data_IF_224067928026
#
_entry.id   IF_224067928026
#
_cell.length_a   1.000
_cell.length_b   1.000
_cell.length_c   1.000
_cell.angle_alpha   90.00
_cell.angle_beta   90.00
_cell.angle_gamma   90.00
#
_symmetry.space_group_name_H-M   'P 1'
#
loop_
_entity.id
_entity.type
_entity.pdbx_description
1 polymer ?
#
# COMPACT_ATOMS: atom_id res chain seq x y z
N UNK A 1 -3.45 -6.71 12.02
CA UNK A 1 -2.72 -5.46 13.02
C UNK A 1 -3.08 -4.42 12.46
N UNK A 2 -3.21 -3.92 13.56
CA UNK A 2 -4.19 -2.39 13.64
C UNK A 2 -4.09 -1.41 15.23
N UNK A 3 -2.99 -2.34 16.03
CA UNK A 3 -2.30 -1.39 17.22
C UNK A 3 -0.82 -0.88 16.83
N UNK A 4 -0.17 -1.13 15.69
CA UNK A 4 1.02 -0.29 15.77
C UNK A 4 1.19 1.08 15.59
N UNK A 5 0.29 1.65 15.35
CA UNK A 5 -0.02 3.33 15.09
C UNK A 5 0.32 4.04 16.18
N UNK A 6 -0.89 3.29 17.45
CA UNK A 6 -0.42 3.71 18.75
C UNK A 6 0.69 3.79 19.41
N UNK A 7 1.07 2.47 19.42
CA UNK A 7 2.78 2.30 19.92
C UNK A 7 3.50 2.69 19.67
N UNK A 8 3.44 3.13 18.09
CA UNK A 8 4.45 3.90 17.69
C UNK A 8 4.37 5.00 17.86
N UNK A 9 3.17 5.86 17.85
CA UNK A 9 2.90 7.45 18.19
C UNK A 9 3.68 7.80 19.58
N UNK A 10 2.98 6.72 20.63
CA UNK A 10 3.91 6.78 22.25
C UNK A 10 5.02 7.12 21.98
N UNK A 11 5.54 5.78 21.29
CA UNK A 11 7.20 5.85 21.02
C UNK A 11 8.07 7.21 20.58
N UNK A 12 7.21 7.37 19.57
CA UNK A 12 7.86 8.59 18.44
C UNK A 12 7.27 10.19 19.78
N UNK A 13 6.19 9.99 20.31
CA UNK A 13 6.10 10.94 21.03
C UNK A 13 7.24 11.11 22.77
N UNK A 14 7.46 9.86 23.04
CA UNK A 14 8.45 9.87 24.04
C UNK A 14 10.26 10.72 23.55
N UNK A 15 10.63 9.48 22.30
CA UNK A 15 11.21 10.12 21.02
C UNK A 15 11.26 11.65 20.92
N UNK A 16 10.82 12.08 20.69
CA UNK A 16 10.54 13.67 19.98
C UNK A 16 10.93 14.39 21.45
N UNK A 17 10.36 13.85 22.12
CA UNK A 17 10.23 14.87 24.06
C UNK A 17 12.35 14.38 24.42
N UNK A 18 12.47 13.19 24.62
CA UNK A 18 13.78 12.86 24.97
C UNK A 18 15.11 14.25 23.92
N UNK A 19 14.45 14.00 22.49
CA UNK A 19 15.49 14.73 21.70
C UNK A 19 15.63 16.45 21.67
N UNK A 20 14.23 16.61 22.16
CA UNK A 20 13.74 18.16 22.20
C UNK A 20 13.94 18.52 23.81
N UNK A 21 15.06 17.48 24.56
CA UNK A 21 15.24 18.04 25.72
C UNK A 21 16.91 18.19 26.07
N UNK A 22 17.57 17.21 24.99
CA UNK A 22 18.92 17.43 24.20
C UNK A 22 19.42 18.68 23.52
N UNK A 23 18.58 19.12 22.74
CA UNK A 23 18.81 19.87 21.74
C UNK A 23 18.52 21.63 21.89
N UNK A 24 18.19 21.81 22.94
CA UNK A 24 17.59 23.13 22.97
C UNK A 24 16.52 23.83 21.83
N UNK A 25 15.04 23.22 22.65
CA UNK A 25 14.11 23.58 21.37
C UNK A 25 14.21 23.54 19.74
N UNK A 26 14.71 22.39 19.44
CA UNK A 26 14.55 21.81 17.72
C UNK A 26 13.06 21.07 17.96
N UNK A 27 12.45 21.83 17.48
CA UNK A 27 10.23 21.18 17.13
C UNK A 27 11.03 20.19 15.94
N UNK A 28 10.69 18.87 16.22
CA UNK A 28 10.48 17.60 15.58
C UNK A 28 9.45 17.78 14.48
N UNK A 29 9.83 17.72 13.12
CA UNK A 29 8.51 17.45 12.08
C UNK A 29 8.47 15.85 12.39
N UNK A 30 7.28 15.92 12.46
CA UNK A 30 6.51 14.63 11.82
C UNK A 30 5.53 14.39 11.23
N UNK A 31 5.80 13.27 10.05
CA UNK A 31 4.71 13.27 8.95
C UNK A 31 4.39 11.70 8.67
N UNK A 32 3.56 11.58 8.50
CA UNK A 32 2.53 10.07 8.33
C UNK A 32 3.48 9.70 6.81
N UNK A 33 3.62 8.18 6.41
CA UNK A 33 3.91 7.75 5.46
C UNK A 33 2.69 8.33 4.28
N UNK A 34 3.18 8.60 3.07
CA UNK A 34 2.16 9.26 2.15
C UNK A 34 1.51 8.05 1.44
N UNK A 35 2.13 6.67 1.48
CA UNK A 35 1.04 5.47 1.36
C UNK A 35 0.07 4.95 2.06
N UNK A 36 -0.09 4.98 3.30
CA UNK A 36 -1.02 4.69 4.35
C UNK A 36 -2.24 5.33 4.43
N UNK A 37 -2.75 6.60 3.97
CA UNK A 37 -4.10 6.96 3.18
C UNK A 37 -4.61 6.41 2.37
N UNK A 38 -3.94 5.33 1.62
CA UNK A 38 -4.79 4.59 0.80
C UNK A 38 -5.64 3.78 2.02
N UNK A 39 -5.32 2.50 2.74
CA UNK A 39 -5.67 2.11 3.49
C UNK A 39 -7.30 2.70 4.24
N UNK A 40 -7.03 3.69 4.58
CA UNK A 40 -7.97 4.76 4.83
C UNK A 40 -8.94 5.17 3.75
N UNK A 41 -8.95 5.61 2.96
CA UNK A 41 -9.13 5.33 1.70
C UNK A 41 -9.96 3.96 1.28
N UNK A 42 -9.75 2.73 1.53
CA UNK A 42 -10.23 1.30 1.37
C UNK A 42 -11.36 1.06 2.41
N UNK A 43 -10.91 1.93 3.52
CA UNK A 43 -11.73 1.93 4.99
C UNK A 43 -12.93 2.81 4.64
N UNK A 44 -12.70 3.41 4.25
CA UNK A 44 -13.94 4.65 4.04
C UNK A 44 -14.89 4.03 2.61
N UNK A 45 -14.75 3.71 1.56
CA UNK A 45 -15.19 2.98 0.48
C UNK A 45 -15.94 1.82 1.09
N UNK A 46 -15.56 1.12 2.08
CA UNK A 46 -15.96 -0.31 2.50
C UNK A 46 -17.01 -0.32 3.63
N UNK A 47 -17.10 1.23 4.11
CA UNK A 47 -18.09 1.32 4.83
C UNK A 47 -19.46 1.99 4.41
N UNK A 48 -18.70 2.81 3.00
CA UNK A 48 -19.46 3.16 1.74
C UNK A 48 -20.90 1.99 0.70
N UNK A 49 -19.52 1.04 0.53
CA UNK A 49 -20.18 -0.12 0.28
C UNK A 49 -21.51 -0.77 1.21
N UNK A 50 -21.37 -1.14 2.32
CA UNK A 50 -22.23 -2.03 3.18
C UNK A 50 -23.19 -1.13 3.46
N UNK A 51 -23.29 0.29 3.24
CA UNK A 51 -24.68 1.31 3.02
C UNK A 51 -25.53 0.95 1.77
N UNK A 52 -24.38 1.38 0.79
CA UNK A 52 -24.99 0.66 -0.50
C UNK A 52 -25.36 -0.83 -0.80
N UNK A 53 -24.84 -1.82 -0.63
CA UNK A 53 -25.72 -2.85 -0.16
C UNK A 53 -26.81 -2.91 0.25
N UNK A 54 -27.00 -2.48 1.56
CA UNK A 54 -27.80 -3.05 2.37
C UNK A 54 -29.53 -1.78 1.44
N UNK A 55 -29.30 -0.74 1.10
CA UNK A 55 -29.85 0.07 0.34
C UNK A 55 -30.35 -1.04 -0.90
N UNK A 56 -29.59 -1.23 -1.60
CA UNK A 56 -30.42 -1.99 -3.09
C UNK A 56 -30.70 -3.75 -2.69
N UNK A 57 -30.66 -3.72 -1.23
CA UNK A 57 -30.94 -5.45 -0.95
C UNK A 57 -30.26 -6.28 -1.58
N UNK A 58 -29.07 -6.05 -1.42
CA UNK A 58 -28.21 -6.88 -2.09
C UNK A 58 -27.82 -8.15 -0.92
N UNK A 59 -28.58 -8.99 -0.86
CA UNK A 59 -28.17 -10.52 -0.12
C UNK A 59 -27.94 -11.24 -0.57
N UNK A 60 -26.25 -11.45 -0.48
CA UNK A 60 -25.87 -12.90 -1.76
C UNK A 60 -25.26 -13.73 0.13
N UNK A 61 -26.12 -14.57 0.38
CA UNK A 61 -26.14 -15.13 1.37
C UNK A 61 -24.67 -15.70 1.46
N UNK A 62 -23.94 -16.05 2.28
CA UNK A 62 -22.58 -16.40 3.29
C UNK A 62 -21.91 -15.68 3.38
N UNK A 63 -21.76 -14.31 2.74
CA UNK A 63 -20.52 -13.36 3.00
C UNK A 63 -20.09 -13.03 4.61
N UNK A 64 -20.92 -13.69 5.33
CA UNK A 64 -20.48 -13.54 7.03
C UNK A 64 -20.32 -11.91 7.38
N UNK A 65 -19.88 -11.80 8.55
CA UNK A 65 -19.86 -10.27 8.76
C UNK A 65 -18.82 -9.18 7.41
N UNK A 66 -19.33 -9.53 6.16
CA UNK A 66 -18.37 -8.89 5.51
C UNK A 66 -19.37 -8.54 4.47
N UNK A 67 -19.05 -7.31 3.90
CA UNK A 67 -20.05 -6.91 2.70
C UNK A 67 -19.50 -7.87 1.49
N UNK A 68 -20.30 -8.29 0.69
CA UNK A 68 -20.84 -8.91 -0.03
C UNK A 68 -19.42 -8.85 -1.18
N UNK A 69 -19.64 -7.77 -1.89
CA UNK A 69 -18.37 -6.80 -2.72
C UNK A 69 -16.89 -7.54 -2.09
N UNK A 70 -16.74 -6.99 -0.73
CA UNK A 70 -15.50 -7.53 0.12
C UNK A 70 -14.88 -8.97 0.01
N UNK A 71 -16.26 -9.77 0.27
CA UNK A 71 -16.06 -11.24 0.42
C UNK A 71 -15.61 -11.72 -1.12
N UNK A 72 -16.28 -11.24 -2.54
CA UNK A 72 -16.52 -11.40 -3.43
C UNK A 72 -14.83 -11.15 -3.87
N UNK A 73 -14.29 -9.90 -3.79
CA UNK A 73 -12.52 -9.75 -4.21
C UNK A 73 -12.08 -11.41 -3.44
N UNK A 74 -12.38 -11.05 -2.26
CA UNK A 74 -11.13 -12.39 -1.78
C UNK A 74 -11.67 -13.83 -2.08
N UNK A 75 -12.90 -14.48 -2.31
CA UNK A 75 -13.21 -15.72 -2.74
C UNK A 75 -12.54 -15.61 -4.45
N UNK A 76 -12.30 -14.43 -5.27
CA UNK A 76 -11.72 -14.18 -6.64
C UNK A 76 -10.59 -14.76 -6.64
N UNK A 77 -9.37 -13.93 -5.32
CA UNK A 77 -8.33 -14.10 -5.22
C UNK A 77 -7.64 -15.51 -4.30
N UNK A 78 -8.93 -16.41 -4.00
CA UNK A 78 -8.45 -17.34 -3.33
C UNK A 78 -8.52 -18.55 -5.04
N UNK A 79 -9.72 -17.80 -5.60
CA UNK A 79 -9.65 -18.87 -6.57
C UNK A 79 -8.52 -18.95 -7.79
N UNK A 80 -7.79 -17.77 -7.87
CA UNK A 80 -5.88 -17.80 -8.63
C UNK A 80 -5.36 -18.13 -7.77
N UNK A 81 -5.36 -18.26 -6.87
CA UNK A 81 -4.13 -17.87 -5.59
C UNK A 81 -3.92 -19.25 -4.32
N UNK A 82 -5.05 -20.46 -4.17
CA UNK A 82 -4.82 -20.93 -3.36
C UNK A 82 -5.99 -22.95 -3.69
N UNK A 83 -5.15 -23.32 -3.54
CA UNK A 83 -5.50 -24.82 -3.57
C UNK A 83 -6.35 -25.45 -2.69
N UNK A 84 -7.14 -26.62 -3.10
CA UNK A 84 -8.64 -26.94 -2.35
C UNK A 84 -9.36 -26.02 -2.42
N UNK A 85 -9.79 -25.06 -2.21
CA UNK A 85 -10.81 -23.78 -2.63
C UNK A 85 -10.99 -23.38 -3.63
N UNK A 86 -9.83 -22.38 -3.86
CA UNK A 86 -9.82 -22.70 -5.73
C UNK A 86 -9.26 -22.96 -6.34
N UNK A 87 -8.69 -22.76 -8.11
CA UNK A 87 -8.22 -23.83 -8.74
C UNK A 87 -7.17 -23.06 -9.78
N UNK A 88 -6.14 -22.77 -9.22
CA UNK A 88 -5.04 -21.70 -9.47
C UNK A 88 -4.60 -21.75 -10.98
N UNK A 89 -4.24 -23.53 -10.90
CA UNK A 89 -3.95 -23.55 -12.30
C UNK A 89 -4.87 -23.98 -13.65
N UNK A 90 -5.99 -24.40 -13.54
CA UNK A 90 -7.08 -24.23 -14.51
C UNK A 90 -7.40 -23.08 -14.51
N UNK A 91 -8.02 -22.46 -13.58
CA UNK A 91 -8.41 -21.05 -14.11
C UNK A 91 -7.55 -20.16 -14.56
N UNK A 92 -6.18 -20.21 -14.19
CA UNK A 92 -4.77 -19.57 -15.12
C UNK A 92 -4.80 -20.22 -16.51
N UNK A 93 -5.24 -21.32 -16.54
CA UNK A 93 -4.84 -21.51 -18.44
C UNK A 93 -6.39 -21.32 -18.69
N UNK A 94 -7.38 -21.39 -18.75
CA UNK A 94 -8.44 -20.54 -19.14
C UNK A 94 -8.44 -19.24 -19.49
N UNK A 95 -8.20 -18.22 -18.78
CA UNK A 95 -7.83 -17.23 -18.62
C UNK A 95 -6.90 -16.80 -20.07
N UNK A 96 -5.71 -17.28 -20.26
CA UNK A 96 -4.53 -17.69 -20.89
C UNK A 96 -5.45 -17.68 -22.16
N UNK A 97 -5.75 -19.17 -22.53
CA UNK A 97 -6.60 -19.44 -23.56
C UNK A 97 -7.90 -18.24 -24.15
N UNK A 98 -8.13 -17.52 -23.24
CA UNK A 98 -8.77 -16.49 -23.78
C UNK A 98 -8.25 -15.09 -24.12
N UNK A 99 -6.63 -15.06 -24.48
CA UNK A 99 -5.61 -14.12 -24.91
C UNK A 99 -5.18 -13.10 -23.62
N UNK A 100 -6.09 -13.41 -22.39
CA UNK A 100 -5.70 -12.73 -21.85
C UNK A 100 -4.57 -13.04 -20.86
N UNK A 101 -3.05 -12.88 -20.93
CA UNK A 101 -1.83 -12.99 -20.47
C UNK A 101 -0.93 -12.51 -19.11
N UNK A 102 -1.77 -11.84 -18.53
CA UNK A 102 -1.53 -10.80 -17.64
C UNK A 102 -2.92 -10.89 -16.66
N UNK A 103 -3.44 -11.61 -15.64
CA UNK A 103 -3.94 -11.82 -14.99
C UNK A 103 -4.21 -10.75 -13.91
N UNK A 104 -5.19 -9.38 -13.93
CA UNK A 104 -5.14 -8.55 -12.99
C UNK A 104 -6.07 -8.82 -11.71
N UNK A 105 -5.53 -9.89 -11.43
CA UNK A 105 -5.85 -10.25 -9.70
C UNK A 105 -4.58 -10.66 -9.13
N UNK A 106 -4.57 -9.42 -7.80
CA UNK A 106 -3.53 -9.69 -6.73
C UNK A 106 -3.87 -10.78 -5.15
N UNK A 107 -3.03 -11.28 -5.57
CA UNK A 107 -3.23 -11.78 -3.58
C UNK A 107 -3.33 -10.89 -2.60
N UNK A 108 -4.20 -11.36 -2.29
CA UNK A 108 -5.01 -10.74 -0.65
C UNK A 108 -3.75 -10.43 0.22
N UNK A 109 -3.03 -11.58 0.72
CA UNK A 109 -1.98 -11.47 1.59
C UNK A 109 -0.85 -10.61 0.53
N UNK A 110 -0.22 -9.59 1.92
CA UNK A 110 0.78 -9.11 1.39
C UNK A 110 0.79 -7.68 0.32
N UNK A 111 -1.16 -7.77 0.41
CA UNK A 111 -1.01 -6.02 -0.73
C UNK A 111 -2.19 -5.86 0.02
N UNK A 112 -1.61 -4.58 1.19
CA UNK A 112 -2.94 -4.16 2.04
C UNK A 112 -3.59 -2.65 1.43
N UNK A 113 -2.67 -2.07 0.71
CA UNK A 113 -2.87 -0.39 0.33
C UNK A 113 -4.08 -0.51 -0.98
N UNK A 114 -3.79 -1.16 -2.23
CA UNK A 114 -4.52 -0.85 -3.76
C UNK A 114 -5.41 -2.29 -3.74
N UNK A 115 -5.92 -3.49 -2.72
CA UNK A 115 -6.29 -4.36 -2.94
C UNK A 115 -7.66 -4.17 -3.50
N UNK A 116 -8.33 -3.23 -2.63
CA UNK A 116 -9.65 -3.41 -2.67
C UNK A 116 -10.05 -2.59 -4.55
N UNK A 117 -9.57 -1.41 -4.90
CA UNK A 117 -9.44 -0.67 -5.84
C UNK A 117 -8.60 -1.82 -7.28
N UNK A 118 -7.75 -2.01 -7.05
CA UNK A 118 -7.31 -2.82 -8.32
C UNK A 118 -8.07 -4.02 -8.59
N UNK A 119 -8.11 -4.62 -7.40
CA UNK A 119 -8.74 -6.37 -7.54
C UNK A 119 -10.13 -5.89 -7.85
N UNK A 120 -10.77 -4.88 -7.65
CA UNK A 120 -12.41 -4.72 -8.02
C UNK A 120 -12.17 -4.26 -9.92
N UNK A 121 -10.82 -3.59 -10.29
CA UNK A 121 -10.97 -3.49 -11.71
C UNK A 121 -10.68 -4.94 -12.36
N UNK A 122 -9.46 -5.36 -12.17
CA UNK A 122 -9.51 -7.04 -12.65
C UNK A 122 -10.62 -7.69 -12.53
N UNK A 123 -11.54 -7.98 -11.26
CA UNK A 123 -12.48 -9.00 -11.08
C UNK A 123 -13.76 -8.11 -12.50
N UNK A 124 -13.87 -6.93 -12.31
CA UNK A 124 -14.94 -6.50 -13.28
C UNK A 124 -14.19 -6.62 -14.41
N UNK A 125 -12.96 -6.58 -15.30
CA UNK A 125 -12.71 -6.98 -15.99
C UNK A 125 -13.10 -8.72 -16.80
N UNK A 126 -12.63 -9.49 -15.88
CA UNK A 126 -12.98 -10.87 -16.08
C UNK A 126 -14.39 -11.55 -15.83
N UNK A 127 -15.11 -10.68 -15.30
CA UNK A 127 -16.14 -10.99 -14.52
C UNK A 127 -17.31 -12.20 -15.29
N UNK A 128 -17.04 -11.86 -16.94
CA UNK A 128 -17.81 -12.84 -18.01
C UNK A 128 -17.35 -13.91 -17.72
N UNK A 129 -15.60 -13.84 -18.21
CA UNK A 129 -15.10 -15.31 -18.44
C UNK A 129 -15.26 -15.81 -16.89
N UNK A 130 -14.88 -15.41 -15.73
CA UNK A 130 -15.25 -16.20 -14.71
C UNK A 130 -16.34 -16.70 -14.42
N UNK A 131 -17.81 -16.46 -14.56
CA UNK A 131 -19.17 -16.73 -15.10
C UNK A 131 -18.97 -17.85 -16.12
N UNK A 132 -18.47 -17.86 -17.09
CA UNK A 132 -18.41 -19.13 -18.08
C UNK A 132 -17.86 -19.89 -17.74
N UNK A 133 -16.25 -19.90 -17.57
CA UNK A 133 -15.47 -21.10 -16.89
C UNK A 133 -16.08 -21.81 -15.74
N UNK A 134 -16.42 -21.01 -15.10
CA UNK A 134 -17.26 -21.69 -13.81
C UNK A 134 -18.30 -22.59 -14.15
N UNK A 135 -19.11 -22.05 -14.80
CA UNK A 135 -20.38 -22.91 -15.66
C UNK A 135 -20.21 -23.91 -16.65
N UNK A 136 -19.25 -23.75 -17.35
CA UNK A 136 -18.84 -24.57 -18.64
C UNK A 136 -17.69 -26.04 -18.13
N UNK A 137 -16.41 -25.39 -17.66
CA UNK A 137 -15.93 -26.38 -17.03
C UNK A 137 -15.49 -27.35 -15.81
N UNK A 138 -16.91 -26.64 -15.12
CA UNK A 138 -17.09 -27.83 -14.17
C UNK A 138 -18.55 -28.40 -14.00
N UNK A 139 -18.71 -29.46 -13.44
CA UNK A 139 -19.71 -30.46 -13.21
C UNK A 139 -20.29 -29.76 -11.86
N UNK A 140 -19.42 -29.85 -10.76
CA UNK A 140 -19.83 -29.35 -9.19
C UNK A 140 -18.94 -27.78 -9.35
N UNK A 141 -19.54 -26.84 -8.19
CA UNK A 141 -19.32 -25.71 -7.88
C UNK A 141 -19.04 -25.87 -6.02
N UNK A 142 -18.13 -25.62 -5.54
CA UNK A 142 -17.57 -25.42 -4.33
C UNK A 142 -18.66 -24.10 -4.32
N UNK A 143 -18.90 -23.93 -2.48
CA UNK A 143 -19.08 -22.71 -2.05
C UNK A 143 -18.46 -21.31 -2.53
N UNK A 144 -17.48 -21.45 -2.49
CA UNK A 144 -16.68 -20.36 -2.95
C UNK A 144 -16.83 -20.12 -4.48
N UNK A 145 -16.83 -20.65 -5.09
CA UNK A 145 -16.77 -20.78 -6.68
C UNK A 145 -18.40 -20.55 -6.97
N UNK A 146 -19.96 -21.13 -6.42
CA UNK A 146 -21.11 -20.37 -6.59
C UNK A 146 -21.04 -19.44 -6.06
N UNK A 147 -20.26 -19.13 -4.93
CA UNK A 147 -20.74 -17.68 -4.45
C UNK A 147 -20.27 -16.23 -5.68
N UNK A 148 -19.16 -16.97 -6.10
CA UNK A 148 -18.38 -15.76 -7.49
C UNK A 148 -19.20 -15.69 -8.23
N UNK A 149 -19.86 -16.89 -8.89
CA UNK A 149 -21.11 -16.76 -10.13
C UNK A 149 -22.63 -15.78 -9.13
N UNK A 150 -22.97 -16.28 -8.62
CA UNK A 150 -23.86 -15.11 -8.21
C UNK A 150 -23.47 -14.12 -7.63
N UNK A 151 -22.78 -13.42 -7.17
CA UNK A 151 -22.44 -11.94 -7.08
C UNK A 151 -21.71 -11.19 -8.19
N UNK A 152 -20.96 -11.87 -8.97
CA UNK A 152 -20.96 -11.57 -10.45
C UNK A 152 -21.86 -11.05 -11.47
N UNK A 153 -23.29 -12.07 -11.28
CA UNK A 153 -24.54 -12.11 -11.79
C UNK A 153 -25.20 -10.81 -11.46
N UNK A 154 -24.83 -10.69 -10.24
CA UNK A 154 -25.64 -9.11 -9.51
C UNK A 154 -25.49 -7.65 -10.16
N UNK A 155 -26.26 -7.05 -11.26
CA UNK A 155 -26.00 -5.85 -11.75
C UNK A 155 -25.47 -4.75 -10.24
N UNK A 156 -26.20 -4.51 -9.54
CA UNK A 156 -25.17 -3.71 -8.16
C UNK A 156 -24.21 -4.12 -7.77
N UNK A 157 -23.44 -5.43 -7.79
CA UNK A 157 -22.62 -5.72 -7.30
C UNK A 157 -21.16 -5.32 -8.38
N UNK A 158 -21.82 -5.50 -9.88
CA UNK A 158 -21.11 -4.75 -11.08
C UNK A 158 -20.65 -3.49 -11.00
N UNK A 159 -22.13 -2.65 -10.41
CA UNK A 159 -21.90 -0.90 -10.34
C UNK A 159 -20.63 -1.08 -9.28
N UNK A 160 -20.44 -1.19 -8.44
CA UNK A 160 -20.10 -1.06 -7.04
C UNK A 160 -18.87 -1.89 -7.63
N UNK A 161 -18.37 -2.63 -8.05
CA UNK A 161 -16.99 -2.97 -9.06
C UNK A 161 -16.35 -2.43 -9.96
N UNK A 162 -17.30 -1.96 -10.58
CA UNK A 162 -16.93 -0.61 -11.82
C UNK A 162 -16.16 0.68 -11.42
N UNK A 163 -17.29 1.24 -10.35
CA UNK A 163 -16.94 2.60 -9.57
C UNK A 163 -15.54 2.65 -8.93
N UNK A 164 -15.22 0.96 -8.47
CA UNK A 164 -14.18 1.19 -7.35
C UNK A 164 -13.14 0.79 -9.23
N UNK A 165 -13.21 0.14 -9.91
CA UNK A 165 -11.87 -0.39 -11.04
C UNK A 165 -11.82 0.95 -11.52
N UNK A 166 -12.96 2.65 -11.81
CA UNK A 166 -12.72 3.32 -12.75
C UNK A 166 -11.66 4.55 -11.21
N UNK A 167 -11.93 4.61 -9.91
CA UNK A 167 -11.48 5.12 -8.98
C UNK A 167 -9.91 4.30 -8.50
N UNK A 168 -9.73 3.04 -9.03
CA UNK A 168 -8.16 2.79 -9.41
C UNK A 168 -7.63 3.19 -10.24
N UNK A 169 -7.69 2.96 -11.52
CA UNK A 169 -6.96 3.78 -12.69
C UNK A 169 -7.28 5.37 -13.01
N UNK A 170 -7.82 5.88 -12.43
CA UNK A 170 -8.22 7.79 -12.19
C UNK A 170 -7.42 8.16 -10.93
N UNK A 171 -7.08 7.48 -10.15
CA UNK A 171 -7.08 8.18 -8.90
C UNK A 171 -5.70 7.18 -7.66
N UNK A 172 -6.18 6.09 -7.67
CA UNK A 172 -5.50 5.04 -6.42
C UNK A 172 -3.89 4.64 -7.09
N UNK A 173 -3.94 4.43 -8.34
CA UNK A 173 -2.90 3.87 -8.88
C UNK A 173 -2.28 5.19 -8.93
N UNK A 174 -2.77 6.19 -9.86
CA UNK A 174 -1.94 7.35 -10.09
C UNK A 174 -1.13 8.35 -8.87
N UNK A 175 -1.55 8.15 -7.67
CA UNK A 175 -1.81 8.10 -6.33
C UNK A 175 -0.24 7.53 -5.95
N UNK A 176 -0.59 6.30 -5.61
CA UNK A 176 0.45 5.45 -5.52
C UNK A 176 1.90 5.34 -6.02
N UNK A 177 1.59 5.66 -7.36
CA UNK A 177 2.95 6.05 -8.56
C UNK A 177 3.82 7.14 -7.53
N UNK A 178 3.10 8.56 -7.67
CA UNK A 178 3.28 9.29 -6.91
C UNK A 178 3.71 9.39 -5.15
N UNK A 179 3.38 8.62 -4.44
CA UNK A 179 3.44 8.26 -3.03
C UNK A 179 4.73 7.45 -2.77
N UNK A 180 4.57 6.31 -3.84
CA UNK A 180 5.30 4.86 -3.48
C UNK A 180 6.56 4.79 -4.05
N UNK A 181 7.18 6.11 -4.78
CA UNK A 181 8.56 6.27 -4.99
C UNK A 181 8.59 7.75 -5.92
N UNK A 182 7.96 8.06 -7.14
CA UNK A 182 8.35 9.33 -7.44
C UNK A 182 8.57 10.43 -7.19
N UNK A 183 7.84 10.69 -5.81
CA UNK A 183 7.97 11.92 -4.79
C UNK A 183 9.05 11.31 -3.41
N UNK A 184 10.07 12.50 -3.82
CA UNK A 184 10.91 11.82 -2.92
C UNK A 184 10.68 12.05 -1.20
N UNK A 185 10.56 13.73 -1.41
CA UNK A 185 10.07 13.70 0.18
C UNK A 185 8.81 14.03 0.62
N UNK A 186 8.58 13.82 2.12
CA UNK A 186 7.71 14.14 2.97
C UNK A 186 6.52 15.73 2.32
N UNK A 187 7.64 16.13 2.80
CA UNK A 187 6.97 17.98 2.22
C UNK A 187 6.79 17.87 0.37
N UNK A 188 7.58 17.16 -0.09
CA UNK A 188 6.57 17.22 -1.75
C UNK A 188 5.39 16.76 -2.19
N UNK A 189 4.80 15.88 -0.98
CA UNK A 189 3.52 15.45 -1.66
C UNK A 189 2.48 16.21 -1.29
N UNK A 190 2.82 17.85 -0.71
CA UNK A 190 1.71 19.21 -0.67
C UNK A 190 0.98 19.10 -1.68
N UNK A 191 1.34 19.22 -2.92
CA UNK A 191 0.96 19.43 -4.10
C UNK A 191 0.03 18.54 -4.46
N UNK A 192 0.33 17.03 -4.14
CA UNK A 192 -0.36 15.68 -4.55
C UNK A 192 -1.53 15.50 -3.68
N UNK A 193 -1.24 16.34 -2.54
CA UNK A 193 -2.59 16.21 -1.46
C UNK A 193 -3.78 17.18 -1.76
N UNK A 194 -3.34 18.86 -1.94
CA UNK A 194 -3.87 19.60 -2.79
C UNK A 194 -4.14 19.00 -4.28
N UNK A 195 -4.40 19.00 -4.86
CA UNK A 195 -4.47 17.99 -6.55
C UNK A 195 -5.40 16.94 -6.07
N UNK A 196 -5.08 16.02 -5.34
CA UNK A 196 -6.47 15.37 -4.87
C UNK A 196 -7.66 15.80 -4.43
N UNK A 197 -7.81 16.71 -3.48
CA UNK A 197 -8.36 17.50 -3.05
C UNK A 197 -9.57 17.77 -4.45
N UNK A 198 -9.42 18.81 -5.00
CA UNK A 198 -9.30 19.26 -6.01
C UNK A 198 -9.85 18.43 -7.19
N UNK A 199 -9.19 17.13 -6.89
CA UNK A 199 -9.81 16.52 -8.34
C UNK A 199 -11.01 15.60 -7.74
N UNK A 200 -11.62 15.17 -6.44
CA UNK A 200 -12.32 14.56 -5.71
C UNK A 200 -13.80 15.68 -5.82
N UNK A 201 -13.45 17.21 -5.89
CA UNK A 201 -14.19 17.92 -5.84
C UNK A 201 -14.75 18.04 -7.25
N UNK A 202 -13.91 17.75 -8.27
CA UNK A 202 -14.47 17.81 -9.87
C UNK A 202 -15.25 16.08 -9.82
N UNK A 203 -14.98 15.26 -9.61
CA UNK A 203 -15.43 14.17 -9.77
C UNK A 203 -16.85 14.53 -9.04
N UNK A 204 -17.50 15.28 -7.88
CA UNK A 204 -18.63 15.10 -7.09
C UNK A 204 -19.43 16.51 -8.22
N UNK A 205 -19.07 17.63 -8.46
CA UNK A 205 -19.34 18.46 -9.47
C UNK A 205 -19.64 18.16 -10.66
N UNK A 206 -18.71 16.98 -11.73
CA UNK A 206 -18.66 16.55 -12.99
C UNK A 206 -19.04 15.40 -12.75
N UNK A 207 -19.38 13.98 -12.36
CA UNK A 207 -19.30 12.42 -12.30
C UNK A 207 -19.65 11.98 -13.53
N UNK A 208 -19.81 12.67 -14.47
CA UNK A 208 -19.85 12.12 -16.35
C UNK A 208 -18.28 11.73 -16.55
N UNK A 209 -17.62 12.75 -16.28
CA UNK A 209 -16.17 12.97 -16.95
C UNK A 209 -15.42 11.54 -16.48
N UNK A 210 -15.87 11.32 -15.39
CA UNK A 210 -15.41 9.99 -14.64
C UNK A 210 -15.79 8.67 -15.76
N UNK A 211 -17.21 8.37 -16.13
CA UNK A 211 -17.29 7.21 -17.02
C UNK A 211 -16.53 7.53 -18.63
N UNK A 212 -16.09 9.16 -19.04
CA UNK A 212 -15.55 9.28 -20.21
C UNK A 212 -13.98 8.93 -20.04
N UNK A 213 -13.84 8.18 -21.01
CA UNK A 213 -12.23 7.66 -21.29
C UNK A 213 -11.44 8.95 -21.43
N UNK A 214 -10.43 9.17 -20.45
CA UNK A 214 -9.54 10.28 -20.53
C UNK A 214 -10.20 11.69 -20.24
N UNK A 215 -11.74 11.69 -19.15
CA UNK A 215 -12.07 12.46 -19.53
C UNK A 215 -12.07 13.57 -18.15
N UNK A 216 -11.42 12.66 -16.90
CA UNK A 216 -10.83 13.45 -15.90
C UNK A 216 -9.46 12.32 -15.62
N UNK A 217 -8.62 13.12 -14.69
CA UNK A 217 -7.45 11.99 -14.34
C UNK A 217 -6.94 13.21 -13.11
N UNK A 218 -6.35 12.03 -12.31
CA UNK A 218 -5.48 12.84 -11.19
C UNK A 218 -4.16 13.72 -11.61
N UNK A 219 -3.18 12.98 -12.19
CA UNK A 219 -2.09 13.87 -12.99
C UNK A 219 -2.50 13.21 -14.25
N UNK A 220 -2.03 14.64 -15.04
CA UNK A 220 -2.27 14.43 -16.38
C UNK A 220 -0.18 14.02 -17.10
N UNK A 221 -0.15 12.94 -17.88
CA UNK A 221 1.23 12.09 -18.53
C UNK A 221 1.10 11.39 -18.98
N UNK A 222 2.73 10.96 -19.50
CA UNK A 222 2.69 9.61 -20.47
C UNK A 222 2.48 8.03 -19.61
N UNK A 223 2.10 8.27 -18.95
CA UNK A 223 2.53 7.22 -17.53
C UNK A 223 1.13 6.30 -17.23
N UNK A 224 0.63 6.74 -18.45
CA UNK A 224 -1.04 5.76 -17.84
C UNK A 224 -0.94 4.49 -18.88
N UNK A 225 -0.95 3.38 -18.91
CA UNK A 225 -0.90 2.11 -19.06
C UNK A 225 -2.12 2.01 -19.94
N UNK A 226 -2.44 2.18 -20.92
CA UNK A 226 -3.31 1.57 -22.02
C UNK A 226 -3.39 -0.06 -21.87
N UNK A 227 -3.46 -0.16 -20.66
CA UNK A 227 -4.33 -1.99 -20.54
C UNK A 227 -5.76 -1.60 -20.89
N UNK A 228 -6.07 -3.68 -21.52
CA UNK A 228 -7.49 -3.60 -21.56
C UNK A 228 -8.49 -3.53 -20.79
N UNK A 229 -7.95 -3.55 -19.53
CA UNK A 229 -8.86 -3.24 -18.29
C UNK A 229 -9.44 -1.63 -18.12
N UNK A 230 -8.37 -0.47 -18.21
CA UNK A 230 -8.72 0.31 -18.77
C UNK A 230 -9.77 0.83 -19.83
N UNK A 231 -9.88 0.35 -20.91
CA UNK A 231 -10.74 0.52 -21.94
C UNK A 231 -11.94 -0.05 -21.67
N UNK A 232 -11.39 -1.35 -21.18
CA UNK A 232 -13.02 -2.05 -20.64
C UNK A 232 -13.90 -1.31 -19.74
N UNK A 233 -13.43 -0.88 -18.55
CA UNK A 233 -13.66 0.35 -17.01
C UNK A 233 -14.96 1.18 -18.45
N UNK A 234 -14.48 2.11 -19.31
CA UNK A 234 -15.02 2.95 -19.71
C UNK A 234 -15.87 2.62 -21.00
N UNK A 235 -15.81 1.77 -21.36
CA UNK A 235 -17.40 1.25 -22.24
C UNK A 235 -18.57 1.17 -21.73
N UNK A 236 -19.39 2.03 -22.61
CA UNK A 236 -20.71 2.38 -21.82
C UNK A 236 -21.51 0.89 -21.52
N UNK A 237 -22.46 1.00 -20.75
CA UNK A 237 -23.11 -0.46 -20.21
C UNK A 237 -24.36 0.06 -19.41
N UNK A 238 -25.30 -1.13 -19.30
CA UNK A 238 -26.59 -1.08 -18.26
C UNK A 238 -26.15 -0.50 -17.15
N UNK A 239 -25.06 -0.20 -16.19
CA UNK A 239 -24.70 0.33 -14.97
C UNK A 239 -24.31 1.64 -14.41
N UNK A 240 -24.23 2.25 -15.75
CA UNK A 240 -23.51 3.58 -15.94
C UNK A 240 -24.03 4.37 -14.70
N UNK A 241 -25.46 4.83 -14.58
CA UNK A 241 -26.10 5.68 -13.94
C UNK A 241 -26.02 5.12 -11.76
N UNK A 242 -26.01 3.87 -12.18
CA UNK A 242 -25.62 3.67 -10.76
C UNK A 242 -23.68 3.63 -10.56
N UNK A 243 -23.29 3.54 -10.96
CA UNK A 243 -21.46 3.54 -11.09
C UNK A 243 -21.49 4.95 -10.87
N UNK A 244 -21.89 5.54 -11.88
CA UNK A 244 -21.89 7.18 -11.36
C UNK A 244 -22.00 7.61 -9.73
N UNK A 245 -23.80 7.41 -9.67
CA UNK A 245 -24.07 7.77 -8.32
C UNK A 245 -22.59 7.22 -7.12
N UNK A 246 -22.66 5.80 -7.14
CA UNK A 246 -21.57 5.04 -6.28
C UNK A 246 -20.16 6.18 -5.93
N UNK A 247 -19.43 6.55 -7.53
CA UNK A 247 -18.75 7.28 -7.67
C UNK A 247 -18.68 8.48 -6.64
N UNK A 248 -20.07 9.77 -6.90
CA UNK A 248 -20.01 10.59 -6.49
C UNK A 248 -19.88 10.27 -4.77
N UNK A 249 -20.86 9.38 -4.51
CA UNK A 249 -20.95 8.99 -2.70
C UNK A 249 -19.52 8.38 -2.25
N UNK A 250 -18.67 8.24 -3.07
CA UNK A 250 -17.03 7.28 -2.34
C UNK A 250 -16.49 9.19 -2.47
N UNK A 251 -16.55 9.63 -3.82
CA UNK A 251 -15.73 10.83 -4.20
C UNK A 251 -16.14 12.08 -2.62
N UNK A 252 -16.90 11.67 -2.29
CA UNK A 252 -17.25 12.91 -1.18
C UNK A 252 -17.02 12.78 -0.17
N UNK A 253 -16.99 11.18 0.83
CA UNK A 253 -16.31 10.48 1.62
C UNK A 253 -14.84 10.65 2.24
N UNK A 254 -14.55 10.30 0.66
CA UNK A 254 -12.66 10.46 0.65
C UNK A 254 -12.28 11.69 0.52
N UNK A 255 -13.14 12.67 -0.09
CA UNK A 255 -12.54 13.89 0.13
C UNK A 255 -12.81 15.04 1.80
N UNK A 256 -14.14 14.69 2.75
CA UNK A 256 -13.91 14.37 3.92
C UNK A 256 -12.46 14.10 4.52
N UNK A 257 -12.12 12.97 3.97
CA UNK A 257 -11.24 12.24 4.55
C UNK A 257 -10.13 12.45 4.21
N UNK A 258 -9.23 12.65 2.77
CA UNK A 258 -8.04 13.81 2.69
C UNK A 258 -8.20 15.28 3.38
N UNK A 259 -9.26 16.39 3.73
CA UNK A 259 -9.14 17.03 4.17
C UNK A 259 -8.63 16.96 5.72
N UNK A 260 -9.03 15.88 6.29
CA UNK A 260 -8.66 15.56 7.71
C UNK A 260 -7.04 14.97 7.94
N UNK A 261 -6.92 13.98 6.89
CA UNK A 261 -5.45 13.47 6.97
C UNK A 261 -4.65 14.51 6.49
N UNK A 262 -4.93 15.39 5.39
CA UNK A 262 -3.78 16.34 5.03
C UNK A 262 -3.93 17.55 5.59
N UNK A 263 -4.76 17.59 6.50
CA UNK A 263 -4.94 19.20 6.84
C UNK A 263 -3.70 19.94 7.24
N UNK A 264 -2.35 19.84 7.65
CA UNK A 264 -1.52 20.57 7.89
C UNK A 264 -0.75 20.84 6.53
N UNK A 265 -1.19 20.20 5.15
CA UNK A 265 -0.49 20.68 3.65
C UNK A 265 -2.43 21.40 3.35
N UNK A 266 -2.85 21.58 3.93
CA UNK A 266 -4.20 22.45 3.39
C UNK A 266 -3.93 23.70 3.51
N UNK A 267 -4.68 24.68 2.73
CA UNK A 267 -4.73 26.27 3.22
C UNK A 267 -4.65 26.16 4.68
N UNK A 268 -4.03 27.49 5.02
CA UNK A 268 -3.95 27.38 6.66
C UNK A 268 -2.89 26.98 7.23
N UNK A 269 -2.55 25.29 6.92
CA UNK A 269 -1.50 24.09 7.52
C UNK A 269 -0.22 24.61 7.52
N UNK A 270 0.49 23.80 8.75
CA UNK A 270 1.91 24.21 8.85
C UNK A 270 2.76 24.29 7.82
N UNK A 271 2.33 23.18 6.38
CA UNK A 271 3.16 22.62 5.65
C UNK A 271 3.10 22.93 4.75
N UNK A 272 1.27 23.91 3.80
CA UNK A 272 0.79 24.39 2.97
C UNK A 272 1.66 25.16 1.64
N UNK A 273 3.17 26.03 2.41
CA UNK A 273 3.76 26.98 2.24
C UNK A 273 4.78 26.90 2.91
N UNK A 274 5.89 25.90 2.72
CA UNK A 274 6.78 25.84 4.13
C UNK A 274 8.01 26.46 3.53
N UNK A 275 8.46 27.53 4.79
CA UNK A 275 9.66 28.21 4.34
C UNK A 275 10.97 27.49 4.35
N UNK A 276 12.17 28.37 3.06
CA UNK A 276 13.30 27.28 3.18
C UNK A 276 14.05 26.52 4.16
N UNK A 277 13.69 27.20 5.48
CA UNK A 277 14.16 26.08 6.47
C UNK A 277 14.19 25.29 7.03
N UNK A 278 12.65 24.98 6.97
CA UNK A 278 11.59 23.31 7.19
C UNK A 278 12.20 22.98 5.90
N UNK A 279 12.22 23.48 4.69
CA UNK A 279 12.30 22.75 3.15
C UNK A 279 14.06 22.01 3.79
N UNK A 280 14.60 22.78 4.42
CA UNK A 280 16.29 21.79 4.36
C UNK A 280 16.65 21.54 5.41
N UNK A 281 15.46 21.25 6.30
CA UNK A 281 15.91 20.27 7.78
C UNK A 281 14.96 19.13 7.00
N UNK A 282 13.97 19.06 6.44
CA UNK A 282 13.42 17.77 5.84
C UNK A 282 13.46 17.20 4.76
N UNK A 283 14.56 17.96 4.46
CA UNK A 283 15.46 17.57 2.96
C UNK A 283 15.77 16.05 2.82
N UNK A 284 15.78 15.22 4.00
CA UNK A 284 16.05 13.67 4.52
C UNK A 284 14.88 13.35 4.65
N UNK A 285 13.77 13.63 4.48
CA UNK A 285 12.78 12.86 5.16
C UNK A 285 11.74 12.29 4.20
N UNK A 286 12.01 11.34 3.97
CA UNK A 286 11.50 10.45 2.75
C UNK A 286 9.68 10.34 2.81
N UNK A 287 9.10 10.56 1.61
CA UNK A 287 7.33 10.80 1.41
C UNK A 287 7.16 9.32 2.06
N UNK A 288 7.76 8.12 1.82
CA UNK A 288 7.31 6.71 2.81
C UNK A 288 7.97 5.86 3.45
N UNK A 289 7.71 5.15 3.72
CA UNK A 289 8.40 4.04 5.01
C UNK A 289 8.40 2.87 3.86
N UNK A 290 8.23 2.56 2.57
CA UNK A 290 8.30 1.18 2.33
C UNK A 290 10.03 0.81 2.54
N UNK A 291 10.56 1.48 2.15
CA UNK A 291 12.40 1.09 2.15
C UNK A 291 12.35 0.02 3.61
N UNK A 292 11.65 0.82 4.39
CA UNK A 292 12.38 0.59 6.10
C UNK A 292 10.86 -0.83 6.20
N UNK A 293 9.94 -0.60 5.79
CA UNK A 293 8.82 -1.60 6.40
C UNK A 293 9.87 -3.30 5.54
N UNK A 294 10.16 -2.76 4.58
CA UNK A 294 11.29 -3.81 3.73
C UNK A 294 12.07 -4.39 3.98
N UNK A 295 12.71 -3.95 4.99
CA UNK A 295 14.21 -3.95 5.67
C UNK A 295 13.74 -4.79 6.92
N UNK A 296 12.86 -4.13 8.05
CA UNK A 296 12.37 -4.69 8.90
C UNK A 296 11.61 -6.24 8.33
N UNK A 297 11.46 -6.28 7.32
CA UNK A 297 10.74 -7.72 7.34
C UNK A 297 11.84 -8.49 6.43
N UNK A 298 12.94 -8.23 5.98
CA UNK A 298 14.00 -9.19 6.22
C UNK A 298 14.53 -9.28 7.12
N UNK A 299 14.64 -8.84 7.92
CA UNK A 299 15.41 -8.80 9.63
C UNK A 299 14.18 -10.12 10.20
N UNK A 300 13.11 -9.38 10.39
CA UNK A 300 12.17 -10.38 10.40
C UNK A 300 12.73 -11.94 10.36
N UNK A 301 12.51 -12.35 9.45
CA UNK A 301 12.35 -13.42 8.49
C UNK A 301 13.92 -13.94 9.10
N UNK A 302 15.15 -13.05 8.80
CA UNK A 302 16.33 -13.92 8.77
C UNK A 302 16.29 -14.47 10.41
N UNK A 303 15.68 -12.91 11.53
CA UNK A 303 15.98 -13.89 12.81
C UNK A 303 14.84 -15.07 12.79
N UNK A 304 13.77 -15.42 12.48
CA UNK A 304 13.09 -16.75 11.99
C UNK A 304 13.93 -17.49 12.03
N UNK A 305 14.80 -17.31 10.62
CA UNK A 305 15.47 -18.51 9.75
C UNK A 305 16.59 -18.95 10.21
N UNK A 306 18.05 -17.75 10.70
CA UNK A 306 19.32 -18.02 11.49
C UNK A 306 19.26 -17.79 12.65
N UNK A 307 18.24 -18.07 14.05
CA UNK A 307 18.62 -17.63 15.28
C UNK A 307 19.78 -17.79 15.72
N UNK A 308 20.74 -18.52 15.36
CA UNK A 308 22.42 -18.60 15.76
C UNK A 308 22.89 -17.41 15.60
N UNK A 309 22.84 -16.56 14.20
CA UNK A 309 23.20 -15.64 14.10
C UNK A 309 22.71 -13.87 15.02
N UNK A 310 24.17 -13.48 15.08
CA UNK A 310 24.82 -12.22 15.63
C UNK A 310 23.77 -10.90 14.84
N UNK A 311 23.25 -10.40 15.99
CA UNK A 311 22.75 -9.05 15.13
C UNK A 311 23.67 -8.42 13.67
N UNK A 312 24.43 -8.44 13.97
CA UNK A 312 25.49 -7.80 13.17
C UNK A 312 26.06 -8.28 11.65
N UNK A 313 25.92 -9.94 11.87
CA UNK A 313 26.12 -10.49 10.79
C UNK A 313 24.59 -10.59 10.03
N UNK A 314 23.61 -10.60 10.69
CA UNK A 314 21.92 -10.42 9.77
C UNK A 314 21.94 -9.21 9.47
N UNK A 315 22.12 -7.82 10.08
CA UNK A 315 22.54 -6.50 9.58
C UNK A 315 23.33 -6.88 8.12
N UNK A 316 24.48 -7.24 7.67
CA UNK A 316 26.04 -6.88 7.28
C UNK A 316 24.85 -7.90 6.03
N UNK A 317 24.51 -9.03 5.93
CA UNK A 317 23.49 -9.65 4.99
C UNK A 317 22.69 -9.13 4.22
N UNK A 318 21.79 -8.32 5.12
CA UNK A 318 20.59 -7.40 4.32
C UNK A 318 21.06 -6.29 3.94
N UNK A 319 22.29 -5.49 4.61
CA UNK A 319 22.77 -4.61 3.61
C UNK A 319 23.61 -5.27 2.35
N UNK A 320 24.37 -5.86 2.52
CA UNK A 320 24.99 -6.44 1.09
C UNK A 320 24.21 -6.71 -0.15
N UNK A 321 23.07 -7.60 0.35
CA UNK A 321 21.86 -7.57 -0.46
C UNK A 321 21.35 -6.03 -1.29
N UNK A 322 21.24 -5.84 -0.15
CA UNK A 322 20.23 -4.12 -0.72
C UNK A 322 20.81 -3.23 -1.51
N UNK A 323 22.33 -2.97 -1.46
CA UNK A 323 22.80 -2.11 -2.04
C UNK A 323 23.87 -2.72 -2.94
N UNK A 324 23.02 -3.82 -3.47
CA UNK A 324 23.81 -4.54 -4.65
C UNK A 324 25.10 -4.87 -4.64
N UNK A 325 26.03 -5.02 -3.84
CA UNK A 325 27.47 -4.72 -3.09
C UNK A 325 28.16 -5.85 -3.72
N UNK A 326 27.57 -7.32 -4.01
CA UNK A 326 28.24 -8.37 -4.88
C UNK A 326 28.75 -7.89 -6.53
N UNK A 327 27.54 -6.88 -7.26
CA UNK A 327 27.78 -6.32 -8.53
C UNK A 327 28.64 -5.55 -8.45
N UNK A 328 28.62 -4.21 -7.38
CA UNK A 328 29.30 -3.29 -7.46
C UNK A 328 30.75 -3.81 -6.89
N UNK A 329 30.82 -5.31 -6.83
CA UNK A 329 32.62 -5.38 -6.42
C UNK A 329 32.62 -6.01 -7.61
N UNK A 330 31.93 -7.04 -8.14
CA UNK A 330 32.37 -7.40 -9.55
C UNK A 330 32.80 -6.63 -10.71
N UNK A 331 32.67 -5.41 -10.79
CA UNK A 331 33.06 -3.79 -11.35
C UNK A 331 34.53 -3.59 -10.43
N UNK A 332 35.01 -4.18 -9.90
CA UNK A 332 36.74 -3.40 -9.21
C UNK A 332 37.43 -4.75 -9.82
N UNK A 333 38.53 -4.21 -10.06
CA UNK A 333 39.48 -5.26 -9.74
C UNK A 333 39.53 -6.03 -8.95
N UNK A 334 40.50 -6.97 -8.83
CA UNK A 334 41.25 -8.07 -7.69
C UNK A 334 41.82 -7.20 -6.53
N UNK A 335 42.55 -6.53 -6.79
CA UNK A 335 43.49 -5.30 -6.12
C UNK A 335 42.22 -4.37 -5.54
N UNK A 336 41.49 -4.24 -6.01
CA UNK A 336 40.65 -3.07 -5.05
C UNK A 336 39.74 -3.68 -4.58
N UNK A 337 39.02 -5.19 -5.05
CA UNK A 337 38.44 -6.07 -4.34
C UNK A 337 38.87 -6.43 -2.71
N UNK A 338 40.50 -7.05 -2.71
CA UNK A 338 41.11 -7.25 -1.67
C UNK A 338 41.08 -6.59 -0.86
N UNK A 339 41.69 -4.83 -1.16
CA UNK A 339 42.00 -3.98 -0.13
C UNK A 339 40.57 -3.42 0.54
N UNK A 340 39.11 -3.02 -0.12
CA UNK A 340 38.32 -3.15 0.02
C UNK A 340 37.61 -4.27 1.20
N UNK A 341 37.99 -5.54 0.95
CA UNK A 341 37.70 -6.53 1.53
C UNK A 341 38.06 -6.61 3.03
N UNK A 342 39.80 -6.13 2.87
CA UNK A 342 40.34 -6.64 4.01
C UNK A 342 40.15 -5.18 5.00
N UNK A 343 40.01 -4.04 4.37
CA UNK A 343 39.53 -2.60 5.24
C UNK A 343 38.12 -2.67 5.59
N UNK A 344 37.20 -3.50 5.41
CA UNK A 344 35.84 -3.74 5.55
C UNK A 344 36.09 -4.69 6.83
N UNK A 345 36.86 -5.85 7.18
CA UNK A 345 37.08 -6.63 8.51
C UNK A 345 37.66 -6.36 9.21
N UNK A 346 38.87 -5.05 9.21
CA UNK A 346 39.57 -4.56 9.96
C UNK A 346 38.36 -3.38 10.95
N UNK A 347 37.35 -2.55 10.13
CA UNK A 347 36.48 -1.98 10.52
C UNK A 347 36.19 -2.67 11.45
N UNK A 348 35.20 -3.50 11.43
CA UNK A 348 34.29 -4.92 12.00
C UNK A 348 34.81 -4.72 13.06
N UNK A 349 36.12 -5.48 13.21
CA UNK A 349 36.90 -5.56 14.50
C UNK A 349 36.82 -4.50 15.43
N UNK A 350 36.59 -3.68 15.02
CA UNK A 350 36.95 -1.76 15.87
C UNK A 350 36.23 -1.49 16.04
N UNK A 351 34.63 -2.16 15.77
CA UNK A 351 33.11 -1.38 15.99
C UNK A 351 32.99 -2.30 16.89
N UNK A 352 32.98 -3.88 16.94
CA UNK A 352 33.12 -4.90 17.98
C UNK A 352 34.00 -4.65 19.75
N UNK A 353 35.07 -4.09 19.30
CA UNK A 353 35.65 -3.49 20.58
C UNK A 353 35.00 -2.36 21.12
N UNK A 354 34.63 -1.35 20.58
CA UNK A 354 33.57 -0.09 21.11
C UNK A 354 32.83 -0.81 21.34
N UNK A 355 31.55 -1.71 21.13
CA UNK A 355 30.59 -2.23 21.45
C UNK A 355 30.95 -2.75 22.90
N UNK A 356 32.24 -3.74 23.00
CA UNK A 356 32.42 -4.74 24.30
C UNK A 356 32.52 -3.70 25.82
N UNK A 357 33.16 -2.29 25.01
CA UNK A 357 33.74 -1.33 26.02
C UNK A 357 32.33 -0.66 26.53
N UNK A 358 31.05 -0.61 25.29
CA UNK A 358 30.18 0.58 26.10
C UNK A 358 29.10 -0.64 27.19
N UNK A 359 29.47 -1.72 26.65
CA UNK A 359 28.84 -2.74 27.33
C UNK A 359 29.74 -2.48 28.99
N UNK A 360 30.50 -2.95 29.00
CA UNK A 360 31.08 -2.73 30.15
C UNK A 360 30.70 -1.57 31.07
N UNK A 361 30.95 -0.42 30.43
CA UNK A 361 30.79 1.10 30.56
C UNK A 361 29.12 1.24 30.97
N UNK A 362 28.21 0.67 31.03
CA UNK A 362 26.73 0.72 30.94
C UNK A 362 26.30 -0.32 32.39
N UNK A 363 27.25 -1.71 32.55
CA UNK A 363 27.05 -2.67 33.26
C UNK A 363 27.68 -1.91 34.90
N UNK A 364 28.61 -0.80 34.77
CA UNK A 364 29.24 0.24 35.53
C UNK A 364 28.36 0.82 35.88
N UNK A 365 27.74 1.68 34.87
CA UNK A 365 26.03 2.49 35.81
C UNK A 365 25.31 1.97 36.34
N UNK A 366 25.17 0.61 35.94
CA UNK A 366 24.04 -0.07 36.87
C UNK A 366 24.47 -0.49 37.77
N UNK A 367 25.34 -1.05 38.20
CA UNK A 367 26.19 -1.48 39.74
C UNK A 367 26.04 -0.28 40.50
N UNK A 368 26.77 1.03 39.90
CA UNK A 368 26.45 2.20 40.49
C UNK A 368 25.12 2.87 40.92
N UNK A 369 24.35 1.78 40.30
CA UNK A 369 22.53 2.99 41.00
C UNK A 369 22.22 1.38 41.79
N UNK A 370 22.45 0.31 41.46
CA UNK A 370 22.30 -0.69 42.43
C UNK A 370 22.74 -0.78 44.04
N UNK A 371 24.37 0.60 44.00
CA UNK A 371 24.74 0.61 45.03
C UNK A 371 24.40 2.08 45.90
N UNK A 372 23.31 3.13 44.90
CA UNK A 372 23.03 3.76 45.46
C UNK A 372 21.47 3.94 46.31
N UNK A 373 20.84 2.87 45.36
CA UNK A 373 19.73 2.48 45.57
C UNK A 373 19.36 1.25 47.36
N UNK A 374 20.28 0.95 47.77
CA UNK A 374 20.41 0.41 49.24
C UNK A 374 20.89 1.42 49.92
#
# INVERSE_FOLDING_TARGET
MTDRSATEHKANTLLSAEIHDENNNTETHNFKCAVHPLLQFSDVCTKQIVKLEKDKTVNIDGSGNMCSTSFLLKCVSKLFFKDGTGDPALVTSYIKSQNINRIPIMKLRGNRFNYLFYNSAGTYFLHKHLITYLKTSKSTLNYIQDYIVRALSNDNILAILRALGLISKIFTEPYWKKAGGEIETALGMGNIYNRLVEFLEICIANPELVLIENGIKLFYGPDFPDDDIYSYLFKPCNVDDFTKDIIVKFCSELKVKCMQLFKDFMPTGKYYEPNDEILNICKSCPSNNISVERLMAKLDNCIVNAPTYNTNSMESVIMFKNNNTQEWLHNKTDAETIEIIANARTQNNKCLSNIKCRKKIYLIKILKQSDRDK
#
